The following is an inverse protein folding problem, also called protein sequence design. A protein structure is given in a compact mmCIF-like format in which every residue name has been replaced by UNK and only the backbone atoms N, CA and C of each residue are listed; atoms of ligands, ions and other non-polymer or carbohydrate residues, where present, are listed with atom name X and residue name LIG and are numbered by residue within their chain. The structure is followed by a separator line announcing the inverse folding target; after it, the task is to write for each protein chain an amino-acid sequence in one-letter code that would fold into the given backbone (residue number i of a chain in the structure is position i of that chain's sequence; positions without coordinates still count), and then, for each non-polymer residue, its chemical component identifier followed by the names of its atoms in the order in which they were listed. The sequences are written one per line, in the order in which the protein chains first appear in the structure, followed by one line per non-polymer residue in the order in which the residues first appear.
data_IF_493605660025
#
_entry.id   IF_493605660025
#
_cell.length_a   1.000
_cell.length_b   1.000
_cell.length_c   1.000
_cell.angle_alpha   90.00
_cell.angle_beta   90.00
_cell.angle_gamma   90.00
#
_symmetry.space_group_name_H-M   'P 1'
#
loop_
_entity.id
_entity.type
_entity.pdbx_description
1 polymer ?
#
# COMPACT_ATOMS: atom_id res chain seq x y z
N UNK A 1 -17.96 -11.36 12.87
CA UNK A 1 -16.61 -12.45 12.63
C UNK A 1 -15.39 -11.58 12.98
N UNK A 2 -14.65 -11.94 14.06
CA UNK A 2 -13.05 -11.38 14.01
C UNK A 2 -12.04 -11.98 13.10
N UNK A 3 -11.38 -11.38 12.13
CA UNK A 3 -9.77 -11.61 11.47
C UNK A 3 -9.06 -13.19 11.86
N UNK A 4 -8.91 -12.76 13.62
CA UNK A 4 -8.27 -13.79 14.03
C UNK A 4 -9.81 -15.01 13.92
N UNK A 5 -10.40 -15.43 14.11
CA UNK A 5 -12.04 -16.32 13.92
C UNK A 5 -11.58 -17.32 12.94
N UNK A 6 -11.43 -16.01 11.72
CA UNK A 6 -10.90 -16.68 9.94
C UNK A 6 -9.60 -17.41 9.63
N UNK A 7 -8.57 -16.68 10.71
CA UNK A 7 -7.49 -17.30 10.67
C UNK A 7 -7.44 -18.07 11.27
N UNK A 8 -7.99 -18.80 12.45
CA UNK A 8 -8.06 -20.20 13.32
C UNK A 8 -9.18 -21.17 12.28
N UNK A 9 -10.26 -20.83 11.91
CA UNK A 9 -10.75 -21.43 10.81
C UNK A 9 -9.60 -22.24 9.43
N UNK A 10 -8.83 -20.88 9.51
CA UNK A 10 -7.84 -21.52 8.24
C UNK A 10 -7.00 -22.45 8.75
N UNK A 11 -6.89 -23.09 10.07
CA UNK A 11 -5.58 -23.55 10.18
C UNK A 11 -4.26 -22.58 10.49
N UNK A 12 -4.38 -21.37 10.65
CA UNK A 12 -3.20 -20.42 10.43
C UNK A 12 -2.83 -19.88 12.16
N UNK A 13 -2.00 -20.52 12.11
CA UNK A 13 -0.96 -19.65 13.57
C UNK A 13 -0.78 -18.61 13.40
N UNK A 14 -1.46 -17.58 13.91
CA UNK A 14 -1.17 -16.18 13.84
C UNK A 14 -0.08 -15.81 14.99
N UNK A 15 0.24 -16.68 15.71
CA UNK A 15 1.85 -16.21 16.56
C UNK A 15 2.99 -16.34 15.57
N UNK A 16 2.59 -16.84 14.09
CA UNK A 16 3.98 -17.22 13.25
C UNK A 16 3.95 -15.92 12.22
N UNK A 17 3.05 -15.05 12.21
CA UNK A 17 2.14 -14.35 11.28
C UNK A 17 3.06 -12.79 11.56
N UNK A 18 4.37 -12.60 11.14
CA UNK A 18 4.90 -11.33 11.05
C UNK A 18 4.30 -10.26 10.43
N UNK A 19 3.07 -10.19 9.41
CA UNK A 19 2.01 -9.46 8.44
C UNK A 19 1.18 -10.14 8.42
N UNK A 20 0.15 -9.19 8.21
CA UNK A 20 -1.40 -9.70 8.07
C UNK A 20 -1.73 -8.63 7.09
N UNK A 21 -2.33 -9.00 5.74
CA UNK A 21 -2.98 -8.03 4.67
C UNK A 21 -4.31 -8.60 5.07
N UNK A 22 -4.79 -7.37 4.71
CA UNK A 22 -6.88 -7.30 4.33
C UNK A 22 -6.50 -7.27 3.03
N UNK A 23 -6.28 -7.75 1.64
CA UNK A 23 -6.69 -7.43 0.71
C UNK A 23 -5.77 -8.31 -0.33
N UNK A 24 -5.67 -8.06 -1.55
CA UNK A 24 -3.97 -8.79 -2.47
C UNK A 24 -3.17 -8.09 -1.68
N UNK A 25 -2.01 -8.98 -2.50
CA UNK A 25 -0.58 -8.60 -2.09
C UNK A 25 -0.21 -7.38 -2.52
N UNK A 26 -0.53 -6.70 -3.62
CA UNK A 26 -0.27 -5.36 -3.51
C UNK A 26 -0.96 -4.27 -3.30
N UNK A 27 -2.37 -4.17 -3.19
CA UNK A 27 -2.89 -3.12 -2.78
C UNK A 27 -4.14 -3.32 -1.58
N UNK A 28 -3.50 -4.89 -0.58
CA UNK A 28 -4.26 -4.99 0.63
C UNK A 28 -3.18 -3.76 1.50
N UNK A 29 -4.28 -3.35 2.68
CA UNK A 29 -3.53 -2.93 4.39
C UNK A 29 -3.11 -3.87 4.77
N UNK A 30 -2.01 -3.88 5.51
CA UNK A 30 -1.96 -3.78 6.50
C UNK A 30 -2.77 -3.87 8.39
N UNK A 31 -2.96 -5.09 8.48
CA UNK A 31 -3.66 -4.99 9.59
C UNK A 31 -2.64 -5.14 11.13
N UNK A 32 -3.19 -4.14 11.70
CA UNK A 32 -2.61 -3.78 12.98
C UNK A 32 -3.12 -4.56 14.05
N UNK A 33 -3.99 -4.92 14.08
CA UNK A 33 -5.19 -6.16 14.75
C UNK A 33 -5.46 -7.08 14.49
N UNK A 34 -5.44 -8.18 15.30
CA UNK A 34 -6.37 -9.60 14.70
C UNK A 34 -7.83 -9.78 15.10
N UNK A 35 -8.10 -8.71 16.36
CA UNK A 35 -9.56 -8.60 16.45
C UNK A 35 -10.52 -7.64 15.64
N UNK A 36 -9.78 -6.93 14.52
CA UNK A 36 -10.52 -6.16 13.73
C UNK A 36 -11.41 -6.88 12.95
N UNK A 37 -12.76 -6.71 13.33
CA UNK A 37 -13.96 -7.11 12.39
C UNK A 37 -13.72 -7.13 11.07
N UNK A 38 -14.11 -8.53 10.32
CA UNK A 38 -14.64 -8.92 8.72
C UNK A 38 -15.60 -7.54 8.28
N UNK A 39 -14.73 -7.19 7.13
CA UNK A 39 -16.10 -6.38 6.60
C UNK A 39 -16.61 -6.97 5.02
N UNK A 40 -17.25 -6.50 4.95
CA UNK A 40 -18.15 -6.66 3.56
C UNK A 40 -17.25 -6.43 2.61
N UNK A 41 -16.43 -5.48 2.40
CA UNK A 41 -15.18 -5.05 1.71
C UNK A 41 -13.98 -5.77 2.04
N UNK A 42 -13.99 -6.76 2.14
CA UNK A 42 -12.46 -7.24 2.36
C UNK A 42 -12.79 -8.85 1.91
N UNK A 43 -11.64 -8.71 0.76
CA UNK A 43 -12.07 -10.23 -0.23
C UNK A 43 -10.77 -10.82 -0.24
N UNK A 44 -10.14 -10.92 0.50
CA UNK A 44 -8.77 -11.50 0.70
C UNK A 44 -8.30 -11.47 2.51
N UNK A 45 -7.99 -11.94 2.99
CA UNK A 45 -6.90 -12.49 3.82
C UNK A 45 -5.40 -12.71 3.90
N UNK A 46 -4.20 -12.51 4.21
CA UNK A 46 -3.19 -12.89 3.82
C UNK A 46 -2.29 -12.93 5.28
N UNK A 47 -1.84 -14.05 5.15
CA UNK A 47 -0.75 -14.03 6.64
C UNK A 47 1.15 -14.21 5.86
N UNK A 48 1.49 -13.35 6.07
CA UNK A 48 3.46 -13.92 5.46
C UNK A 48 3.80 -14.26 6.45
N UNK A 49 4.51 -14.99 6.71
CA UNK A 49 5.60 -15.59 7.97
C UNK A 49 6.78 -14.47 7.50
N UNK A 50 7.25 -14.37 8.71
CA UNK A 50 9.05 -13.70 8.84
C UNK A 50 9.74 -14.09 8.10
N UNK A 51 9.70 -13.45 6.95
CA UNK A 51 11.36 -13.12 5.96
C UNK A 51 12.55 -12.39 6.07
N UNK A 52 13.42 -13.35 6.33
CA UNK A 52 14.58 -12.71 7.08
C UNK A 52 15.24 -11.74 6.41
N UNK A 53 14.88 -11.66 4.81
CA UNK A 53 15.56 -10.29 3.73
C UNK A 53 14.39 -9.40 4.02
N UNK A 54 14.64 -8.39 4.82
CA UNK A 54 13.88 -7.18 4.98
C UNK A 54 14.24 -6.58 4.03
N UNK A 55 13.21 -6.21 3.09
CA UNK A 55 13.87 -4.95 1.60
C UNK A 55 13.91 -3.71 2.26
N UNK A 56 15.19 -3.04 2.48
CA UNK A 56 15.53 -1.94 3.09
C UNK A 56 15.42 -0.78 1.95
N UNK A 57 14.40 0.15 2.75
CA UNK A 57 14.11 1.16 1.80
C UNK A 57 15.28 1.59 1.64
N UNK A 58 15.30 2.84 -0.01
CA UNK A 58 16.88 3.24 -0.17
C UNK A 58 16.09 4.52 -0.69
N UNK A 59 17.12 5.69 -0.98
CA UNK A 59 16.52 6.65 -1.02
C UNK A 59 16.40 6.70 -3.17
N UNK A 60 15.51 7.98 -3.49
CA UNK A 60 15.34 7.48 -5.25
C UNK A 60 16.20 7.76 -6.17
N UNK A 61 16.30 6.52 -6.82
CA UNK A 61 17.63 7.13 -7.82
C UNK A 61 17.09 7.45 -8.96
N UNK A 62 15.68 7.95 -9.30
CA UNK A 62 15.16 8.26 -11.06
C UNK A 62 14.93 7.74 -11.79
N UNK A 63 14.94 6.60 -11.52
CA UNK A 63 14.79 5.75 -12.50
C UNK A 63 13.85 5.43 -13.76
N UNK A 64 12.76 5.94 -13.41
CA UNK A 64 11.76 6.60 -14.06
C UNK A 64 10.92 5.30 -14.35
N UNK A 65 10.98 3.71 -13.64
CA UNK A 65 10.32 2.54 -13.75
C UNK A 65 8.79 2.87 -13.43
N UNK A 66 8.88 4.20 -12.02
CA UNK A 66 7.46 3.50 -11.31
C UNK A 66 6.17 4.43 -12.27
N UNK A 67 6.91 5.07 -13.11
CA UNK A 67 5.83 6.16 -14.23
C UNK A 67 5.59 5.11 -15.41
N UNK A 68 6.65 4.60 -15.92
CA UNK A 68 6.39 3.28 -16.82
C UNK A 68 5.47 2.25 -16.55
N UNK A 69 5.42 1.91 -15.30
CA UNK A 69 4.47 0.79 -14.86
C UNK A 69 3.09 1.50 -14.31
N UNK A 70 3.26 2.76 -14.21
CA UNK A 70 1.52 3.60 -13.95
C UNK A 70 0.95 3.13 -15.12
N UNK A 71 -0.41 2.38 -15.15
CA UNK A 71 -1.89 2.57 -15.92
C UNK A 71 -2.17 3.61 -16.56
N UNK A 72 -2.39 4.82 -15.62
CA UNK A 72 -2.36 5.82 -15.86
C UNK A 72 -1.45 6.86 -15.59
N UNK A 73 -0.41 6.55 -16.19
CA UNK A 73 0.96 7.60 -16.94
C UNK A 73 0.72 8.65 -15.55
N UNK A 74 0.53 8.75 -14.02
CA UNK A 74 1.01 9.23 -13.15
C UNK A 74 2.57 9.35 -12.76
N UNK A 75 2.64 10.22 -11.73
CA UNK A 75 4.19 10.57 -11.27
C UNK A 75 4.38 9.87 -10.91
N UNK A 76 4.09 8.86 -9.69
CA UNK A 76 4.67 8.59 -8.38
C UNK A 76 5.42 8.90 -7.53
N UNK A 77 6.59 9.38 -8.03
CA UNK A 77 7.72 9.76 -7.09
C UNK A 77 7.83 11.54 -6.80
N UNK A 78 6.82 12.41 -7.87
CA UNK A 78 6.43 13.53 -7.52
C UNK A 78 5.08 13.48 -6.71
N UNK A 79 4.47 12.79 -6.75
CA UNK A 79 2.95 12.22 -6.01
C UNK A 79 3.83 12.10 -4.17
N UNK A 80 4.70 11.41 -4.09
CA UNK A 80 5.43 11.00 -3.35
C UNK A 80 5.95 12.43 -2.18
N UNK A 81 6.83 12.66 -2.99
CA UNK A 81 7.10 14.26 -2.46
C UNK A 81 6.15 15.17 -2.16
N UNK A 82 5.41 15.23 -2.89
CA UNK A 82 4.44 16.36 -2.41
C UNK A 82 3.10 15.84 -1.33
N UNK A 83 3.11 14.58 -0.96
CA UNK A 83 2.62 13.98 0.18
C UNK A 83 3.68 14.30 1.56
N UNK A 84 4.78 13.93 1.28
CA UNK A 84 6.00 14.54 2.13
C UNK A 84 6.02 15.40 2.86
N UNK A 85 5.62 16.83 1.52
CA UNK A 85 5.72 18.00 2.23
C UNK A 85 4.24 18.53 2.28
N UNK A 86 3.22 17.94 2.68
CA UNK A 86 1.55 17.74 2.41
C UNK A 86 0.93 18.95 1.35
N UNK A 87 1.69 19.29 0.19
CA UNK A 87 1.48 20.07 -0.63
C UNK A 87 0.31 19.57 -1.21
N UNK A 88 -1.11 20.20 -0.80
CA UNK A 88 -2.27 19.73 -1.35
C UNK A 88 -2.19 19.89 -2.71
N UNK A 89 -2.26 21.11 -3.34
CA UNK A 89 -2.34 21.98 -4.33
C UNK A 89 -1.06 21.44 -5.77
N UNK A 90 -0.37 20.93 -5.37
CA UNK A 90 0.80 20.19 -6.34
C UNK A 90 0.29 18.68 -5.99
N UNK A 91 -0.64 18.08 -5.33
CA UNK A 91 -1.40 16.63 -5.55
C UNK A 91 -2.56 16.76 -6.22
N UNK A 92 -3.19 18.20 -6.40
CA UNK A 92 -4.45 18.03 -7.29
C UNK A 92 -4.02 18.47 -8.63
N UNK A 93 -3.20 19.00 -8.81
CA UNK A 93 -2.14 19.30 -10.47
C UNK A 93 -1.52 18.11 -10.58
N UNK A 94 -0.98 17.29 -9.92
CA UNK A 94 -0.53 15.70 -9.95
C UNK A 94 -1.44 15.09 -10.16
N UNK A 95 -3.28 15.16 -10.18
CA UNK A 95 -4.07 14.37 -10.56
C UNK A 95 -3.47 12.62 -9.71
N UNK A 96 -3.49 13.16 -8.25
CA UNK A 96 -3.57 12.10 -7.45
C UNK A 96 -4.60 10.85 -7.09
N UNK A 97 -5.68 12.13 -7.16
CA UNK A 97 -7.15 11.40 -7.65
C UNK A 97 -7.66 10.39 -8.20
N UNK A 98 -6.70 10.47 -9.04
CA UNK A 98 -7.06 9.39 -10.40
C UNK A 98 -6.34 7.86 -10.09
N UNK A 99 -5.02 8.32 -9.24
CA UNK A 99 -4.69 6.73 -8.61
C UNK A 99 -5.96 5.63 -8.15
N UNK A 100 -5.23 4.69 -8.72
CA UNK A 100 -6.02 3.32 -8.93
C UNK A 100 -5.65 2.36 -7.42
N UNK A 101 -4.40 3.07 -6.99
CA UNK A 101 -3.60 2.14 -5.91
C UNK A 101 -3.40 0.64 -5.95
N UNK A 102 -2.69 0.39 -7.80
CA UNK A 102 -2.61 -0.70 -8.04
C UNK A 102 -1.17 -1.38 -7.44
N UNK A 103 -0.35 -0.76 -6.95
CA UNK A 103 0.58 -1.13 -6.38
C UNK A 103 1.75 -1.35 -6.98
N UNK A 104 1.72 -1.27 -8.43
CA UNK A 104 2.59 -1.13 -9.79
C UNK A 104 3.92 -0.43 -9.48
N UNK A 105 3.55 0.43 -9.24
CA UNK A 105 4.74 1.61 -8.76
C UNK A 105 5.33 1.31 -7.94
N UNK A 106 5.27 0.57 -6.52
CA UNK A 106 5.93 -0.05 -5.36
C UNK A 106 6.67 -1.00 -5.88
N UNK A 107 6.07 -2.29 -5.99
CA UNK A 107 6.15 -3.49 -7.11
C UNK A 107 7.86 -3.13 -7.65
N UNK A 108 7.63 -2.41 -8.98
CA UNK A 108 8.68 -2.41 -9.60
C UNK A 108 10.05 -0.96 -9.37
N UNK A 109 9.62 -0.80 -7.97
CA UNK A 109 10.59 0.31 -7.46
C UNK A 109 11.89 -0.58 -7.33
N UNK A 110 13.07 -0.31 -7.79
CA UNK A 110 14.38 -0.76 -7.26
C UNK A 110 15.00 -0.49 -5.77
N UNK A 111 14.47 0.98 -5.34
CA UNK A 111 14.50 1.42 -4.21
C UNK A 111 14.00 0.97 -3.14
N UNK A 112 12.62 -0.01 -2.82
CA UNK A 112 11.71 -0.24 -2.56
C UNK A 112 10.72 0.63 -1.91
N UNK A 113 10.44 1.74 -2.17
CA UNK A 113 9.97 2.86 -1.79
C UNK A 113 8.43 2.52 -1.51
N UNK A 114 7.61 2.92 -0.47
CA UNK A 114 6.21 2.92 -0.38
C UNK A 114 5.36 3.74 -1.00
N UNK A 115 5.19 3.92 -2.70
CA UNK A 115 4.98 4.70 -3.83
C UNK A 115 3.53 4.39 -3.49
N UNK A 116 2.76 3.46 -3.69
CA UNK A 116 1.39 3.22 -3.78
C UNK A 116 0.64 3.58 -2.42
N UNK A 117 1.35 3.32 -1.29
CA UNK A 117 0.50 3.62 0.38
C UNK A 117 0.55 5.16 0.47
N UNK A 118 1.49 5.78 -0.14
CA UNK A 118 2.08 7.23 -0.08
C UNK A 118 0.85 7.73 -0.92
N UNK A 119 0.94 7.14 -1.94
CA UNK A 119 -0.32 7.85 -3.30
C UNK A 119 -1.66 7.68 -2.18
N UNK A 120 -1.91 7.04 -1.84
CA UNK A 120 -3.18 6.33 -1.09
C UNK A 120 -3.59 7.48 -0.20
N UNK A 121 -2.41 7.21 1.02
CA UNK A 121 -3.00 8.38 1.79
C UNK A 121 -2.38 10.03 1.42
N UNK A 122 -2.22 9.86 0.27
CA UNK A 122 -2.01 11.60 -0.03
C UNK A 122 -3.80 11.99 -0.90
N UNK A 123 -3.75 10.64 -1.58
CA UNK A 123 -5.42 10.83 -1.78
C UNK A 123 -6.73 11.74 -0.62
N UNK A 124 -6.26 10.63 0.72
CA UNK A 124 -7.04 11.02 2.00
C UNK A 124 -7.07 12.28 2.55
N UNK A 125 -5.40 13.25 2.01
CA UNK A 125 -5.55 14.44 2.33
C UNK A 125 -6.22 15.78 1.22
N UNK A 126 -7.00 14.88 0.49
CA UNK A 126 -7.88 15.66 -0.50
C UNK A 126 -8.96 15.91 0.26
N UNK A 127 -9.65 17.38 -0.34
CA UNK A 127 -11.35 17.59 0.57
C UNK A 127 -12.21 16.51 -0.03
N UNK A 128 -12.96 15.59 0.16
CA UNK A 128 -14.00 14.83 -0.66
C UNK A 128 -14.79 15.74 -1.11
N UNK A 129 -15.03 16.19 -2.02
CA UNK A 129 -16.55 16.66 -2.52
C UNK A 129 -17.83 15.92 -2.65
#
# INVERSE_FOLDING_TARGET
MAVSEVLKFADCNVGIADKLLAGGPMMGMCLYDVDTPVCKTNNALLAFKKNEKQNVMTNCIRCGRCMDACPLNLMPTLLEKAYDTKDVDSLKKLKVNLCMNCGSCSYVCPAKRNLAEKNQLAKALLPRK
#
